data_IF_347945575945
#
_entry.id   IF_347945575945
#
_cell.length_a   1.000
_cell.length_b   1.000
_cell.length_c   1.000
_cell.angle_alpha   90.00
_cell.angle_beta   90.00
_cell.angle_gamma   90.00
#
_symmetry.space_group_name_H-M   'P 1'
#
loop_
_entity.id
_entity.type
_entity.pdbx_description
1 polymer ?
#
# COMPACT_ATOMS: atom_id res chain seq x y z
N UNK A 1 -1.20 -37.89 -21.79
CA UNK A 1 -0.78 -36.44 -22.17
C UNK A 1 -1.38 -35.37 -20.90
N UNK A 2 -2.16 -35.92 -20.08
CA UNK A 2 -2.98 -35.26 -18.98
C UNK A 2 -1.75 -34.76 -17.63
N UNK A 3 -1.10 -35.87 -17.41
CA UNK A 3 0.05 -35.63 -16.03
C UNK A 3 0.64 -34.78 -16.82
N UNK A 4 1.42 -33.96 -17.93
CA UNK A 4 2.20 -33.47 -18.11
C UNK A 4 1.72 -31.54 -18.20
N UNK A 5 0.43 -31.68 -18.92
CA UNK A 5 0.04 -30.43 -18.36
C UNK A 5 -0.75 -29.82 -17.19
N UNK A 6 -1.34 -31.00 -16.03
CA UNK A 6 -1.29 -30.83 -15.02
C UNK A 6 -0.01 -30.10 -14.29
N UNK A 7 1.22 -30.73 -14.09
CA UNK A 7 2.44 -30.17 -14.01
C UNK A 7 2.71 -28.50 -14.31
N UNK A 8 2.77 -28.38 -15.30
CA UNK A 8 2.72 -27.47 -16.44
C UNK A 8 1.54 -26.16 -15.54
N UNK A 9 0.62 -26.50 -15.57
CA UNK A 9 -0.17 -25.45 -14.98
C UNK A 9 0.06 -25.04 -13.79
N UNK A 10 0.41 -26.23 -12.75
CA UNK A 10 1.00 -26.24 -11.66
C UNK A 10 1.96 -25.51 -11.19
N UNK A 11 3.10 -25.65 -12.02
CA UNK A 11 4.42 -24.41 -12.07
C UNK A 11 3.80 -23.12 -12.77
N UNK A 12 3.24 -22.97 -13.32
CA UNK A 12 2.55 -21.49 -13.80
C UNK A 12 1.27 -21.05 -12.54
N UNK A 13 1.50 -21.80 -11.70
CA UNK A 13 0.48 -21.11 -10.65
C UNK A 13 1.31 -20.62 -9.23
N UNK A 14 2.62 -22.08 -9.28
CA UNK A 14 3.73 -21.43 -8.39
C UNK A 14 4.27 -19.73 -8.58
N UNK A 15 4.66 -19.84 -9.81
CA UNK A 15 5.34 -18.77 -10.64
C UNK A 15 4.43 -17.91 -10.53
N UNK A 16 3.05 -17.35 -10.71
CA UNK A 16 2.02 -16.43 -10.27
C UNK A 16 2.20 -15.98 -8.65
N UNK A 17 2.62 -17.09 -7.99
CA UNK A 17 2.05 -17.18 -6.34
C UNK A 17 3.39 -16.29 -5.89
N UNK A 18 5.02 -16.68 -6.69
CA UNK A 18 5.61 -16.19 -6.28
C UNK A 18 5.65 -14.16 -6.70
N UNK A 19 5.45 -14.20 -8.12
CA UNK A 19 5.28 -12.65 -8.26
C UNK A 19 4.52 -11.89 -7.40
N UNK A 20 3.38 -12.79 -6.97
CA UNK A 20 2.06 -11.63 -6.26
C UNK A 20 2.93 -11.77 -5.01
N UNK A 21 3.56 -12.67 -4.10
CA UNK A 21 4.62 -12.14 -3.06
C UNK A 21 5.23 -11.40 -3.16
N UNK A 22 5.91 -11.08 -4.34
CA UNK A 22 6.88 -9.93 -4.38
C UNK A 22 6.53 -8.84 -4.49
N UNK A 23 5.18 -8.56 -4.98
CA UNK A 23 4.23 -7.74 -5.62
C UNK A 23 3.58 -6.97 -3.93
N UNK A 24 3.00 -8.05 -3.26
CA UNK A 24 2.58 -7.71 -1.51
C UNK A 24 3.63 -6.79 -0.60
N UNK A 25 5.07 -7.94 -1.27
CA UNK A 25 6.22 -7.30 0.11
C UNK A 25 6.56 -6.01 -0.73
N UNK A 26 6.50 -5.41 -1.87
CA UNK A 26 7.03 -4.11 -2.40
C UNK A 26 5.73 -3.25 -1.75
N UNK A 27 4.59 -3.51 -2.45
CA UNK A 27 3.23 -3.02 -1.53
C UNK A 27 3.14 -2.26 -0.26
N UNK A 28 3.54 -3.31 0.73
CA UNK A 28 4.11 -3.49 2.28
C UNK A 28 5.22 -2.04 2.21
N UNK A 29 5.92 -2.34 1.76
CA UNK A 29 7.06 -1.48 1.99
C UNK A 29 6.94 0.09 1.34
N UNK A 30 5.91 0.01 0.26
CA UNK A 30 5.40 1.46 -0.21
C UNK A 30 4.27 1.75 1.16
N UNK A 31 3.85 0.95 1.86
CA UNK A 31 2.91 1.57 2.30
C UNK A 31 3.82 1.97 3.72
N UNK A 32 4.31 1.49 3.79
CA UNK A 32 5.25 1.29 5.43
C UNK A 32 5.84 3.30 5.51
N UNK A 33 6.94 3.53 3.80
CA UNK A 33 7.02 4.98 3.46
C UNK A 33 6.54 5.88 3.58
N UNK A 34 5.18 5.53 3.04
CA UNK A 34 3.82 6.57 3.03
C UNK A 34 3.88 6.86 4.50
N UNK A 35 2.99 6.04 5.08
CA UNK A 35 3.06 5.96 6.89
C UNK A 35 3.85 7.05 7.50
N UNK A 36 4.98 6.74 7.04
CA UNK A 36 6.30 7.41 7.46
C UNK A 36 6.47 8.64 6.90
N UNK A 37 6.16 9.27 5.50
CA UNK A 37 5.79 10.93 5.46
C UNK A 37 4.38 11.29 5.82
N UNK A 38 3.48 10.44 5.74
CA UNK A 38 2.60 11.35 6.63
C UNK A 38 2.60 11.62 7.93
N UNK A 39 3.44 11.21 8.79
CA UNK A 39 3.91 11.34 10.35
C UNK A 39 4.46 12.62 10.10
N UNK A 40 5.58 12.73 9.00
CA UNK A 40 6.54 14.10 9.31
C UNK A 40 5.41 15.14 8.88
N UNK A 41 4.71 14.93 7.89
CA UNK A 41 3.28 16.41 7.70
C UNK A 41 2.83 16.26 8.59
N UNK A 42 1.92 15.51 9.52
CA UNK A 42 0.91 15.96 10.64
C UNK A 42 2.11 16.37 11.57
N UNK A 43 3.06 16.09 11.69
CA UNK A 43 4.14 16.54 12.53
C UNK A 43 4.32 18.20 12.18
N UNK A 44 4.28 18.56 11.00
CA UNK A 44 4.61 19.93 10.53
C UNK A 44 3.20 20.58 10.38
N UNK A 45 1.86 20.34 10.21
CA UNK A 45 0.83 20.52 10.31
C UNK A 45 0.58 21.32 11.98
N UNK A 46 0.90 20.19 12.63
CA UNK A 46 1.13 20.42 14.52
C UNK A 46 2.08 21.82 14.81
N UNK A 47 2.41 21.37 14.47
CA UNK A 47 4.14 22.64 14.46
C UNK A 47 3.92 24.38 14.22
N UNK A 48 2.68 23.92 12.72
CA UNK A 48 2.85 25.56 12.66
C UNK A 48 1.11 26.15 13.21
N UNK A 49 0.68 24.91 13.40
CA UNK A 49 -0.89 25.43 14.50
C UNK A 49 -0.59 25.80 16.05
N UNK A 50 0.57 25.15 16.26
CA UNK A 50 0.70 25.52 17.72
C UNK A 50 1.98 27.31 17.59
N UNK A 51 2.94 27.28 16.28
CA UNK A 51 3.32 28.72 15.94
C UNK A 51 2.65 29.38 15.62
N UNK A 52 1.22 29.69 15.23
CA UNK A 52 0.09 30.42 14.99
C UNK A 52 -0.74 30.78 16.19
N UNK A 53 -0.78 29.44 17.26
CA UNK A 53 -1.33 30.29 18.48
C UNK A 53 -0.75 30.89 20.00
N UNK A 54 0.96 30.62 19.45
CA UNK A 54 1.11 31.13 20.39
C UNK A 54 1.96 32.58 19.77
N UNK A 55 1.72 33.10 18.63
CA UNK A 55 2.39 34.01 17.72
C UNK A 55 1.97 35.28 16.94
N UNK A 56 0.39 34.23 16.64
CA UNK A 56 -0.73 35.09 15.56
C UNK A 56 -0.28 34.49 14.66
N UNK A 57 -1.19 34.62 13.41
CA UNK A 57 -1.32 33.85 12.46
C UNK A 57 -0.97 35.31 11.23
N UNK A 58 0.43 34.53 11.23
CA UNK A 58 1.19 35.84 10.12
C UNK A 58 0.70 35.43 8.70
N UNK A 59 0.70 35.68 7.74
CA UNK A 59 0.13 35.48 6.39
C UNK A 59 1.15 34.67 5.71
N UNK A 60 2.07 34.55 6.13
CA UNK A 60 3.47 33.18 6.17
C UNK A 60 2.93 32.01 6.36
N UNK A 61 2.54 32.09 8.03
CA UNK A 61 2.25 30.87 8.44
C UNK A 61 0.93 30.47 7.91
N UNK A 62 -0.08 31.22 7.92
CA UNK A 62 -1.42 30.70 7.11
C UNK A 62 -1.07 29.87 5.33
N UNK A 63 0.03 30.45 4.63
CA UNK A 63 0.00 29.71 3.87
C UNK A 63 0.98 28.43 3.63
N UNK A 64 1.66 28.36 4.56
CA UNK A 64 2.26 27.10 4.88
C UNK A 64 1.20 26.32 5.55
N UNK A 65 0.70 26.53 6.54
CA UNK A 65 -0.23 25.61 6.65
C UNK A 65 -1.22 24.83 6.16
N UNK A 66 -1.34 26.09 5.18
CA UNK A 66 -2.70 25.45 3.99
C UNK A 66 -1.61 24.54 3.15
N UNK A 67 -0.66 24.63 2.59
CA UNK A 67 0.15 23.57 2.04
C UNK A 67 0.68 22.16 2.40
N UNK A 68 1.03 22.70 4.33
CA UNK A 68 1.27 21.20 4.85
C UNK A 68 -0.37 20.05 4.98
N UNK A 69 -1.43 20.89 5.14
CA UNK A 69 -2.75 20.57 4.75
C UNK A 69 -3.17 19.95 4.11
N UNK A 70 -2.91 20.76 2.24
CA UNK A 70 -2.39 19.77 1.09
C UNK A 70 -2.22 18.55 1.21
N UNK A 71 -0.60 19.09 1.45
CA UNK A 71 0.53 17.46 1.36
C UNK A 71 -0.25 16.34 2.69
N UNK A 72 -1.05 17.03 3.38
CA UNK A 72 -1.81 15.68 4.23
C UNK A 72 -2.38 15.32 3.67
N UNK A 73 -3.73 16.09 2.59
CA UNK A 73 -4.83 15.40 2.23
C UNK A 73 -4.30 14.81 1.08
N UNK A 74 -3.10 15.02 0.49
CA UNK A 74 -2.31 14.14 -1.10
C UNK A 74 -1.93 12.70 -0.35
N UNK A 75 -1.23 13.14 0.76
CA UNK A 75 -0.80 11.98 1.26
C UNK A 75 -1.73 10.75 2.04
N UNK A 76 -3.02 11.32 2.67
CA UNK A 76 -4.05 10.14 3.19
C UNK A 76 -4.52 9.61 2.07
N UNK A 77 -4.50 10.32 0.66
CA UNK A 77 -5.23 9.48 -0.52
C UNK A 77 -4.07 8.89 -1.25
N UNK A 78 -2.71 8.85 -1.27
CA UNK A 78 -1.77 8.10 -1.53
C UNK A 78 -1.96 6.79 -0.54
N UNK A 79 -2.08 6.78 0.45
CA UNK A 79 -2.25 5.82 1.56
C UNK A 79 -3.36 4.74 1.60
N UNK A 80 -4.33 4.98 1.45
CA UNK A 80 -6.07 4.73 0.99
C UNK A 80 -5.48 3.88 -0.59
N UNK A 81 -4.75 4.39 -1.80
CA UNK A 81 -4.96 3.97 -3.01
C UNK A 81 -3.30 2.68 -2.65
N UNK A 82 -2.74 2.95 -1.83
CA UNK A 82 -2.04 1.75 -1.68
C UNK A 82 -2.64 0.39 -1.24
N UNK A 83 -3.28 1.30 0.07
CA UNK A 83 -3.75 -0.15 0.97
C UNK A 83 -4.97 -0.48 0.08
N UNK A 84 -5.70 -0.33 -0.82
CA UNK A 84 -6.63 -0.83 -1.93
C UNK A 84 -5.54 -1.97 -3.03
N UNK A 85 -4.37 -1.40 -3.38
CA UNK A 85 -3.59 -2.76 -4.36
C UNK A 85 -2.97 -3.48 -3.43
N UNK A 86 -2.51 -3.65 -1.94
CA UNK A 86 -2.40 -4.36 -0.77
C UNK A 86 -3.38 -5.68 -0.86
N UNK A 87 -4.78 -5.33 -0.62
CA UNK A 87 -6.02 -5.97 -0.65
C UNK A 87 -6.06 -6.35 -2.11
N UNK A 88 -6.44 -6.33 -2.81
CA UNK A 88 -6.68 -6.77 -4.38
C UNK A 88 -5.03 -7.69 -4.67
N UNK A 89 -4.36 -7.35 -3.99
CA UNK A 89 -2.89 -8.30 -4.17
C UNK A 89 -2.41 -9.72 -3.54
N UNK A 90 -3.26 -9.35 -1.74
CA UNK A 90 -3.88 -10.46 -0.63
C UNK A 90 -4.72 -11.28 -2.15
N UNK A 91 -6.17 -10.71 -1.85
CA UNK A 91 -7.34 -11.59 -3.17
C UNK A 91 -6.56 -12.52 -3.89
N UNK A 92 -5.95 -11.91 -4.74
CA UNK A 92 -5.21 -12.48 -5.81
C UNK A 92 -4.20 -13.70 -5.21
N UNK A 93 -3.91 -13.83 -4.24
CA UNK A 93 -2.65 -14.89 -3.59
C UNK A 93 -3.63 -15.55 -3.20
N UNK A 94 -4.82 -15.61 -2.52
CA UNK A 94 -5.74 -16.52 -1.96
C UNK A 94 -6.59 -16.99 -3.26
N UNK A 95 -6.96 -16.82 -4.38
CA UNK A 95 -7.35 -17.28 -5.46
C UNK A 95 -6.53 -18.34 -5.90
N UNK A 96 -5.08 -18.01 -6.29
CA UNK A 96 -3.63 -19.11 -6.80
C UNK A 96 -3.84 -20.15 -5.54
N UNK A 97 -4.01 -19.46 -4.26
CA UNK A 97 -3.95 -20.43 -3.14
C UNK A 97 -4.71 -21.64 -3.53
N UNK A 98 -6.02 -21.40 -3.52
CA UNK A 98 -7.17 -22.19 -3.67
C UNK A 98 -6.97 -23.06 -4.86
N UNK A 99 -6.52 -22.43 -6.14
CA UNK A 99 -6.40 -22.94 -7.19
C UNK A 99 -5.55 -24.13 -7.20
N UNK A 100 -3.98 -24.15 -6.31
CA UNK A 100 -2.76 -24.89 -6.15
C UNK A 100 -3.62 -25.93 -5.36
N UNK A 101 -4.40 -25.70 -4.50
CA UNK A 101 -4.76 -26.57 -3.98
C UNK A 101 -6.07 -27.42 -3.71
N UNK A 102 -6.61 -27.16 -4.96
CA UNK A 102 -7.37 -27.86 -6.05
C UNK A 102 -6.46 -28.72 -6.53
N UNK A 103 -5.34 -28.37 -7.15
CA UNK A 103 -4.81 -29.49 -7.94
C UNK A 103 -4.24 -30.05 -7.36
N UNK A 104 -4.00 -30.30 -5.82
CA UNK A 104 -3.44 -31.18 -4.71
C UNK A 104 -4.32 -32.29 -4.48
N UNK A 105 -5.24 -31.52 -4.58
CA UNK A 105 -6.59 -32.87 -4.07
C UNK A 105 -6.76 -33.95 -5.25
N UNK A 106 -6.60 -33.26 -6.39
CA UNK A 106 -6.99 -34.10 -7.65
C UNK A 106 -6.05 -35.42 -8.03
N UNK A 107 -5.07 -35.53 -7.16
CA UNK A 107 -4.07 -36.43 -7.25
C UNK A 107 -4.34 -37.86 -6.08
#
# INVERSE_FOLDING_TARGET
>A
MTKASDTAQRDALLARRLDLVASVSALTAEALRLNQKRAGIEMDVLRLELEIGRSGASAQLVRDLHEAEGSAMAIMQACAACEDRILAAEGDVEDVDRRLAATANET
#
